data_IF_807929534608
#
_entry.id   IF_807929534608
#
_cell.length_a   1.000
_cell.length_b   1.000
_cell.length_c   1.000
_cell.angle_alpha   90.00
_cell.angle_beta   90.00
_cell.angle_gamma   90.00
#
_symmetry.space_group_name_H-M   'P 1'
#
loop_
_entity.id
_entity.type
_entity.pdbx_description
1 polymer ?
#
# COMPACT_ATOMS: atom_id res chain seq x y z
N UNK A 1 -4.19 8.49 -23.21
CA UNK A 1 -4.21 8.00 -21.94
C UNK A 1 -5.92 7.35 -21.77
N UNK A 2 -5.63 5.72 -21.94
CA UNK A 2 -7.22 5.09 -22.33
C UNK A 2 -8.07 5.27 -20.91
N UNK A 3 -7.48 5.32 -19.62
CA UNK A 3 -8.03 5.19 -18.13
C UNK A 3 -8.73 6.46 -17.83
N UNK A 4 -10.00 6.66 -16.74
CA UNK A 4 -10.28 7.86 -16.24
C UNK A 4 -9.35 8.42 -15.21
N UNK A 5 -9.33 9.38 -15.17
CA UNK A 5 -10.66 10.60 -15.35
C UNK A 5 -10.17 11.18 -16.79
N UNK A 6 -8.61 10.81 -17.25
CA UNK A 6 -8.58 11.63 -18.65
C UNK A 6 -9.19 11.31 -19.94
N UNK A 7 -9.42 9.88 -19.85
CA UNK A 7 -10.71 9.19 -20.51
C UNK A 7 -11.86 9.14 -20.35
N UNK A 8 -13.03 9.76 -20.36
CA UNK A 8 -14.08 9.67 -19.61
C UNK A 8 -15.27 8.39 -19.99
N UNK A 9 -14.97 7.80 -21.13
CA UNK A 9 -15.56 6.88 -21.46
C UNK A 9 -14.95 4.94 -21.43
N UNK A 10 -13.52 5.51 -20.68
CA UNK A 10 -12.51 4.76 -20.35
C UNK A 10 -12.81 4.00 -18.89
N UNK A 11 -14.16 3.80 -18.40
CA UNK A 11 -14.37 2.98 -17.21
C UNK A 11 -14.19 1.85 -17.38
N UNK A 12 -14.63 0.93 -18.33
CA UNK A 12 -14.26 -0.85 -18.69
C UNK A 12 -12.47 -0.88 -18.84
N UNK A 13 -12.05 0.39 -19.34
CA UNK A 13 -10.24 -0.24 -19.53
C UNK A 13 -10.21 0.15 -18.11
N UNK A 14 -10.45 0.92 -17.55
CA UNK A 14 -9.79 1.35 -16.47
C UNK A 14 -10.20 -0.05 -15.15
N UNK A 15 -11.37 -0.86 -15.34
CA UNK A 15 -11.71 -1.67 -14.22
C UNK A 15 -10.95 -3.31 -14.52
N UNK A 16 -10.78 -3.25 -15.86
CA UNK A 16 -9.70 -4.59 -16.21
C UNK A 16 -8.39 -4.07 -16.06
N UNK A 17 -7.55 -3.35 -16.17
CA UNK A 17 -6.39 -2.61 -15.81
C UNK A 17 -6.16 -3.23 -14.22
N UNK A 18 -7.33 -2.26 -13.23
CA UNK A 18 -7.09 -2.78 -11.80
C UNK A 18 -7.78 -4.14 -11.67
N UNK A 19 -8.09 -4.82 -12.15
CA UNK A 19 -8.40 -6.01 -12.18
C UNK A 19 -7.07 -7.03 -12.43
N UNK A 20 -6.18 -7.03 -13.08
CA UNK A 20 -4.83 -7.12 -13.66
C UNK A 20 -4.11 -6.68 -12.55
N UNK A 21 -3.68 -5.65 -11.75
CA UNK A 21 -3.19 -5.00 -10.84
C UNK A 21 -3.54 -5.79 -9.51
N UNK A 22 -4.79 -5.53 -9.45
CA UNK A 22 -5.16 -6.53 -8.30
C UNK A 22 -4.74 -7.92 -7.87
N UNK A 23 -4.67 -8.80 -9.32
CA UNK A 23 -4.00 -9.92 -9.09
C UNK A 23 -2.68 -10.02 -9.04
N UNK A 24 -2.07 -9.34 -9.09
CA UNK A 24 -0.30 -9.09 -9.11
C UNK A 24 -0.31 -9.25 -7.41
N UNK A 25 -0.99 -7.97 -6.87
CA UNK A 25 -0.96 -7.91 -5.38
C UNK A 25 -1.15 -9.10 -4.70
N UNK A 26 -2.34 -9.63 -4.95
CA UNK A 26 -2.90 -11.14 -4.43
C UNK A 26 -1.75 -11.81 -4.88
N UNK A 27 -1.11 -12.24 -5.81
CA UNK A 27 -0.07 -12.92 -5.52
C UNK A 27 1.44 -12.85 -4.88
N UNK A 28 1.26 -11.73 -4.73
CA UNK A 28 2.37 -11.47 -3.91
C UNK A 28 1.68 -11.86 -2.11
N UNK A 29 0.46 -11.22 -1.92
CA UNK A 29 0.06 -11.62 -0.57
C UNK A 29 0.34 -13.35 -0.58
N UNK A 30 -0.20 -13.79 -1.46
CA UNK A 30 -0.08 -15.69 -1.37
C UNK A 30 1.48 -15.82 -0.92
N UNK A 31 2.39 -15.57 -1.64
CA UNK A 31 3.53 -15.95 -1.55
C UNK A 31 4.52 -15.66 -0.18
N UNK A 32 3.56 -14.14 0.20
CA UNK A 32 4.29 -13.37 1.64
C UNK A 32 3.74 -14.66 2.29
N UNK A 33 3.01 -15.07 2.51
CA UNK A 33 2.75 -16.30 3.45
C UNK A 33 3.06 -17.77 3.58
N UNK A 34 3.62 -18.08 2.14
CA UNK A 34 4.45 -19.05 1.75
C UNK A 34 5.78 -18.93 2.56
N UNK A 35 5.80 -20.50 3.68
CA UNK A 35 7.56 -20.54 4.03
C UNK A 35 8.09 -21.09 3.27
N UNK A 36 8.09 -21.47 2.25
CA UNK A 36 8.87 -21.75 1.01
C UNK A 36 9.32 -20.98 0.25
N UNK A 37 8.47 -20.20 -0.02
CA UNK A 37 9.09 -18.68 -0.86
C UNK A 37 10.44 -17.87 0.04
N UNK A 38 11.11 -17.60 -0.93
CA UNK A 38 12.17 -16.61 -0.41
C UNK A 38 11.74 -15.18 0.54
N UNK A 39 12.06 -14.66 1.33
CA UNK A 39 12.06 -13.37 2.03
C UNK A 39 12.32 -12.43 1.24
N UNK A 40 13.65 -12.21 0.20
CA UNK A 40 14.01 -11.45 -0.34
C UNK A 40 15.23 -12.17 -1.53
N UNK A 41 15.05 -11.49 -2.67
CA UNK A 41 15.97 -12.25 -3.28
C UNK A 41 16.98 -11.27 -3.79
N UNK A 42 17.75 -11.30 -3.11
CA UNK A 42 18.85 -10.37 -2.28
C UNK A 42 19.64 -10.27 -3.66
N UNK A 43 20.11 -8.90 -4.48
CA UNK A 43 20.66 -8.46 -5.21
C UNK A 43 21.42 -7.12 -4.46
N UNK A 44 22.40 -6.81 -5.21
CA UNK A 44 23.43 -5.50 -4.86
C UNK A 44 22.65 -4.23 -5.43
N UNK A 45 22.87 -3.09 -4.76
CA UNK A 45 22.15 -1.77 -5.66
C UNK A 45 22.14 -1.44 -7.62
N UNK A 46 24.02 -1.67 -8.01
CA UNK A 46 24.08 -1.79 -9.06
C UNK A 46 23.56 -2.74 -10.06
N UNK A 47 23.23 -4.61 -9.67
CA UNK A 47 22.74 -5.11 -9.92
C UNK A 47 21.03 -4.79 -10.31
N UNK A 48 20.46 -4.71 -9.48
CA UNK A 48 18.95 -4.09 -9.04
C UNK A 48 18.91 -2.86 -10.36
N UNK A 49 19.82 -2.26 -10.52
CA UNK A 49 19.59 -1.16 -11.59
C UNK A 49 20.05 -1.58 -13.02
N UNK A 50 20.23 -2.59 -13.23
CA UNK A 50 20.59 -3.27 -14.09
C UNK A 50 19.50 -4.00 -14.67
N UNK A 51 18.97 -4.72 -13.53
CA UNK A 51 17.68 -5.62 -13.72
C UNK A 51 16.32 -4.52 -13.89
N UNK A 52 16.14 -3.68 -13.46
CA UNK A 52 15.19 -2.35 -13.14
C UNK A 52 15.58 -1.48 -14.26
N UNK A 53 14.40 -0.83 -15.64
CA UNK A 53 14.48 0.35 -15.54
C UNK A 53 14.25 1.08 -14.58
N UNK A 54 14.65 1.85 -14.20
CA UNK A 54 14.12 3.16 -13.11
C UNK A 54 14.05 4.53 -14.02
N UNK A 55 14.15 4.29 -14.99
CA UNK A 55 14.36 5.52 -16.40
C UNK A 55 13.12 6.34 -16.37
N UNK A 56 12.49 7.97 -16.19
CA UNK A 56 11.27 8.47 -15.96
C UNK A 56 11.49 8.84 -17.85
N UNK A 57 10.83 8.08 -18.66
CA UNK A 57 10.69 8.45 -19.96
C UNK A 57 9.47 9.95 -20.43
N UNK A 58 10.61 11.25 -21.27
CA UNK A 58 9.99 12.16 -21.23
C UNK A 58 8.36 11.29 -21.99
N UNK A 59 8.04 10.16 -22.94
CA UNK A 59 7.05 9.74 -23.10
C UNK A 59 6.02 9.11 -22.44
N UNK A 60 4.62 8.42 -22.91
CA UNK A 60 4.01 7.92 -22.01
C UNK A 60 4.58 6.60 -22.38
N UNK A 61 4.20 5.23 -21.68
CA UNK A 61 4.54 4.09 -21.66
C UNK A 61 3.12 3.11 -21.99
N UNK A 62 2.80 2.38 -22.39
CA UNK A 62 2.20 1.29 -22.55
C UNK A 62 1.38 0.94 -21.20
N UNK A 63 0.19 0.86 -20.82
CA UNK A 63 -0.52 0.50 -19.35
C UNK A 63 0.12 -1.22 -19.18
N UNK A 64 0.30 -1.97 -20.22
CA UNK A 64 0.91 -3.17 -20.01
C UNK A 64 1.97 -3.22 -19.35
N UNK A 65 2.88 -2.18 -20.13
CA UNK A 65 4.35 -1.79 -19.39
C UNK A 65 4.40 -1.64 -17.68
N UNK A 66 3.82 -0.34 -17.42
CA UNK A 66 3.29 -0.45 -15.63
C UNK A 66 2.83 -1.25 -14.79
N UNK A 67 2.30 -2.69 -15.43
CA UNK A 67 1.85 -3.72 -14.75
C UNK A 67 3.20 -4.86 -15.23
N UNK A 68 4.08 -4.86 -15.48
CA UNK A 68 4.91 -5.83 -15.77
C UNK A 68 5.85 -4.85 -14.55
N UNK A 69 6.48 -3.36 -14.81
CA UNK A 69 7.21 -2.85 -13.59
C UNK A 69 6.32 -2.77 -12.28
N UNK A 70 5.19 -3.15 -11.73
CA UNK A 70 4.25 -3.35 -11.03
C UNK A 70 5.00 -4.79 -9.95
N UNK A 71 5.10 -5.57 -11.04
CA UNK A 71 5.44 -7.38 -10.88
C UNK A 71 6.87 -7.20 -10.61
N UNK A 72 8.08 -6.66 -11.04
CA UNK A 72 9.49 -5.95 -11.09
C UNK A 72 9.37 -5.85 -9.83
N UNK A 73 8.88 -4.61 -9.63
CA UNK A 73 9.02 -3.78 -8.29
C UNK A 73 8.65 -5.44 -7.11
N UNK A 74 7.59 -5.95 -6.83
CA UNK A 74 7.39 -6.84 -6.12
C UNK A 74 8.28 -7.78 -5.84
N UNK A 75 8.41 -8.17 -7.16
CA UNK A 75 9.85 -9.72 -7.33
C UNK A 75 10.85 -9.35 -6.15
N UNK A 76 11.54 -8.59 -6.39
CA UNK A 76 12.84 -7.83 -5.68
C UNK A 76 12.74 -7.22 -4.46
N UNK A 77 11.34 -6.69 -3.83
CA UNK A 77 11.06 -5.88 -2.90
C UNK A 77 11.26 -7.03 -1.42
N UNK A 78 11.25 -7.08 -0.59
CA UNK A 78 11.88 -7.85 0.64
C UNK A 78 9.96 -8.31 1.41
N UNK A 79 9.50 -9.02 1.36
CA UNK A 79 8.52 -9.98 1.36
C UNK A 79 8.41 -9.59 3.45
N UNK A 80 8.21 -8.47 3.86
CA UNK A 80 7.99 -7.92 5.54
C UNK A 80 7.11 -8.61 6.38
N UNK A 81 6.11 -9.49 4.98
CA UNK A 81 4.83 -10.04 5.95
C UNK A 81 5.03 -11.43 6.10
N UNK A 82 6.59 -12.06 5.87
CA UNK A 82 6.83 -13.32 5.59
C UNK A 82 6.99 -13.96 7.37
N UNK A 83 6.59 -15.01 7.00
CA UNK A 83 6.71 -15.91 9.03
C UNK A 83 7.71 -15.88 9.42
N UNK A 84 8.66 -16.03 8.60
CA UNK A 84 10.29 -16.02 8.85
C UNK A 84 10.88 -14.51 8.76
N UNK A 85 10.41 -13.34 8.88
CA UNK A 85 10.79 -12.05 8.78
C UNK A 85 11.41 -11.69 9.98
N UNK A 86 12.35 -11.47 10.68
CA UNK A 86 12.36 -10.66 11.75
C UNK A 86 13.35 -9.71 12.07
N UNK A 87 13.85 -9.18 11.17
CA UNK A 87 14.74 -8.35 10.92
C UNK A 87 14.12 -6.47 11.55
N UNK A 88 13.21 -6.62 11.80
CA UNK A 88 12.20 -4.86 11.84
C UNK A 88 11.35 -5.61 13.17
N UNK A 89 10.93 -4.45 14.16
CA UNK A 89 10.32 -4.16 15.12
C UNK A 89 8.58 -4.12 14.57
N UNK A 90 8.92 -3.51 13.16
CA UNK A 90 7.56 -3.77 12.33
C UNK A 90 7.05 -5.26 11.02
N UNK A 91 6.85 -6.08 11.46
CA UNK A 91 6.78 -6.97 10.31
C UNK A 91 5.39 -7.44 10.43
N UNK A 92 5.10 -8.56 9.94
CA UNK A 92 3.26 -9.41 9.34
C UNK A 92 2.78 -8.13 8.15
N UNK A 93 1.75 -9.17 7.95
CA UNK A 93 1.06 -8.72 7.01
C UNK A 93 -0.58 -9.13 8.01
N UNK A 94 -1.55 -8.00 8.16
CA UNK A 94 -2.64 -8.03 7.95
C UNK A 94 -3.65 -7.73 7.21
N UNK A 95 -4.42 -8.84 7.11
CA UNK A 95 -5.29 -8.32 5.83
C UNK A 95 -6.61 -7.34 5.47
N UNK A 96 -6.55 -7.53 7.03
CA UNK A 96 -7.99 -6.16 6.98
C UNK A 96 -7.04 -5.14 7.30
N UNK A 97 -6.19 -4.87 8.01
CA UNK A 97 -5.05 -3.54 7.80
C UNK A 97 -5.20 -2.84 6.30
N UNK A 98 -4.65 -4.03 5.65
CA UNK A 98 -4.26 -3.81 3.83
C UNK A 98 -5.13 -3.39 3.42
N UNK A 99 -6.76 -3.97 3.15
CA UNK A 99 -7.90 -3.49 3.29
C UNK A 99 -8.47 -2.49 3.13
N UNK A 100 -8.16 -1.90 4.83
CA UNK A 100 -8.53 -0.75 5.17
C UNK A 100 -7.42 0.62 4.65
N UNK A 101 -5.91 -0.14 4.41
CA UNK A 101 -4.78 0.90 3.24
C UNK A 101 -5.51 1.35 1.65
N UNK A 102 -6.13 0.43 1.26
CA UNK A 102 -6.65 0.03 0.16
C UNK A 102 -8.20 1.11 0.15
N UNK A 103 -8.39 1.29 0.86
CA UNK A 103 -9.84 1.84 1.23
C UNK A 103 -9.39 3.63 1.15
N UNK A 104 -8.38 3.80 2.11
CA UNK A 104 -8.13 4.92 2.42
C UNK A 104 -7.09 5.30 1.37
N UNK A 105 -6.66 5.03 0.60
CA UNK A 105 -5.98 5.30 -0.63
C UNK A 105 -7.45 5.44 -1.59
N UNK A 106 -8.26 4.77 -1.67
CA UNK A 106 -9.43 4.94 -3.15
C UNK A 106 -9.79 6.66 -2.46
N UNK A 107 -9.86 6.71 -0.78
CA UNK A 107 -11.14 7.88 -0.62
C UNK A 107 -9.98 9.21 -0.77
N UNK A 108 -8.94 9.00 -0.94
CA UNK A 108 -7.58 9.96 -0.84
C UNK A 108 -7.91 11.55 -0.45
N UNK A 109 -8.43 11.44 0.66
CA UNK A 109 -8.39 13.06 1.58
C UNK A 109 -7.65 12.91 2.36
N UNK A 110 -7.58 13.99 3.03
CA UNK A 110 -7.08 14.90 3.99
C UNK A 110 -7.67 14.82 5.58
N UNK A 111 -6.85 14.88 6.58
CA UNK A 111 -7.04 14.71 7.89
C UNK A 111 -7.85 16.23 8.53
N UNK A 112 -7.46 17.18 8.01
CA UNK A 112 -7.33 18.44 8.32
C UNK A 112 -8.41 18.93 9.17
N UNK A 113 -9.75 18.61 8.12
CA UNK A 113 -11.08 19.45 8.52
C UNK A 113 -12.31 18.12 8.74
N UNK A 114 -13.31 18.22 9.02
CA UNK A 114 -14.58 17.25 9.16
C UNK A 114 -15.53 17.47 8.10
N UNK A 115 -14.98 18.91 7.03
CA UNK A 115 -15.85 18.99 5.89
C UNK A 115 -15.90 17.95 4.69
N UNK A 116 -13.98 17.19 4.93
CA UNK A 116 -13.70 16.42 3.60
C UNK A 116 -12.99 15.53 4.43
N UNK A 117 -13.19 15.18 5.56
CA UNK A 117 -12.79 13.85 6.10
C UNK A 117 -13.97 13.54 7.50
N UNK A 118 -15.63 13.55 7.05
CA UNK A 118 -15.99 13.91 8.11
C UNK A 118 -15.97 12.40 8.91
N UNK A 119 -15.75 10.77 8.10
CA UNK A 119 -16.17 9.55 8.57
C UNK A 119 -14.67 9.35 9.34
N UNK A 120 -13.67 10.08 8.83
CA UNK A 120 -12.30 9.37 9.46
C UNK A 120 -12.34 10.19 10.53
N UNK A 121 -12.39 11.73 10.38
CA UNK A 121 -11.91 12.17 12.34
C UNK A 121 -13.24 11.65 13.04
N UNK A 122 -14.48 11.28 12.88
CA UNK A 122 -14.78 10.27 13.88
C UNK A 122 -14.23 9.43 14.04
N UNK A 123 -13.71 8.23 13.20
CA UNK A 123 -12.85 7.16 13.87
C UNK A 123 -11.65 7.50 14.17
N UNK A 124 -11.11 8.39 14.20
CA UNK A 124 -9.49 8.94 14.59
C UNK A 124 -9.89 9.37 16.53
N UNK A 125 -11.18 10.20 16.86
CA UNK A 125 -11.44 10.21 17.94
C UNK A 125 -11.87 9.04 18.74
N UNK A 126 -12.56 8.08 18.13
CA UNK A 126 -13.14 6.74 18.62
C UNK A 126 -12.08 5.93 19.12
N UNK A 127 -11.31 6.01 17.88
CA UNK A 127 -10.00 5.27 18.27
C UNK A 127 -9.27 5.90 19.46
N UNK A 128 -8.75 7.16 19.68
CA UNK A 128 -8.04 7.43 20.08
C UNK A 128 -8.26 7.73 21.46
N UNK A 129 -9.61 8.03 21.77
CA UNK A 129 -10.36 7.55 22.95
C UNK A 129 -9.94 6.15 23.26
N UNK A 130 -10.06 5.18 22.66
CA UNK A 130 -10.04 3.85 23.39
C UNK A 130 -8.93 3.45 23.48
N UNK A 131 -8.14 4.17 23.06
CA UNK A 131 -6.33 4.05 23.62
C UNK A 131 -6.09 4.77 24.66
N UNK A 132 -6.66 6.05 25.04
CA UNK A 132 -6.52 6.66 26.57
C UNK A 132 -7.17 5.99 27.46
N UNK A 133 -8.54 5.26 27.20
CA UNK A 133 -8.86 4.21 27.85
C UNK A 133 -8.63 3.19 28.79
N UNK A 134 -7.82 2.33 27.33
CA UNK A 134 -6.57 1.25 27.78
C UNK A 134 -5.89 1.61 28.86
N UNK A 135 -5.14 2.96 28.54
CA UNK A 135 -4.28 3.49 29.20
C UNK A 135 -4.67 3.46 30.45
N UNK A 136 -5.72 3.62 31.14
CA UNK A 136 -6.69 4.28 32.17
C UNK A 136 -6.75 6.05 32.33
N UNK A 137 -6.50 6.20 31.39
CA UNK A 137 -7.25 7.99 31.52
C UNK A 137 -8.68 8.03 31.15
N UNK A 138 -9.19 9.35 32.00
CA UNK A 138 -10.41 9.29 32.04
C UNK A 138 -11.29 11.01 31.07
N UNK A 139 -10.03 11.22 30.52
CA UNK A 139 -10.24 12.55 30.24
C UNK A 139 -8.59 12.90 29.64
N UNK A 140 -8.63 13.40 28.61
CA UNK A 140 -7.29 14.03 27.63
C UNK A 140 -7.83 13.98 26.20
N UNK A 141 -7.08 14.71 25.30
CA UNK A 141 -7.03 15.11 24.18
C UNK A 141 -5.66 14.18 23.04
N UNK A 142 -5.74 14.20 22.27
CA UNK A 142 -4.47 13.01 21.45
C UNK A 142 -4.64 13.76 20.25
N UNK A 143 -3.55 13.18 19.18
CA UNK A 143 -3.30 13.13 17.55
C UNK A 143 -2.76 12.25 17.09
N UNK A 144 -3.03 11.28 16.02
CA UNK A 144 -2.20 10.52 15.25
C UNK A 144 -0.79 11.82 14.59
N UNK A 145 0.43 10.83 14.42
CA UNK A 145 1.23 11.60 14.25
C UNK A 145 1.89 10.68 12.82
N UNK A 146 2.57 11.07 12.34
CA UNK A 146 3.29 10.71 10.80
C UNK A 146 4.66 9.95 11.56
N UNK A 147 4.15 9.11 12.46
CA UNK A 147 5.84 8.01 13.15
C UNK A 147 5.85 9.18 14.44
N UNK A 148 6.79 8.75 15.47
CA UNK A 148 7.28 9.00 17.10
C UNK A 148 8.57 9.93 16.87
N UNK A 149 9.58 10.38 15.74
CA UNK A 149 10.63 10.94 16.00
C UNK A 149 10.50 12.02 16.16
#
# INVERSE_FOLDING_TARGET
MKLVPWNPSGAKETLEWFQRLILILLDFIEKTNDRNEKILDFHHPSQLMQAMDLSVPDEPQNLDQLLTDCRDTLKYQVKTGHPRFFNQLSCGLDTISLAGEWVTATANTNMFTYEIAPVFILMEAFILRKMREIIGYTDGDSILAPGKS
#
